data_IF_076619311257
#
_entry.id   IF_076619311257
#
_cell.length_a   1.000
_cell.length_b   1.000
_cell.length_c   1.000
_cell.angle_alpha   90.00
_cell.angle_beta   90.00
_cell.angle_gamma   90.00
#
_symmetry.space_group_name_H-M   'P 1'
#
loop_
_entity.id
_entity.type
_entity.pdbx_description
1 polymer ?
#
# COMPACT_ATOMS: atom_id res chain seq x y z
N UNK A 1 5.06 1.53 19.34
CA UNK A 1 5.44 1.38 18.29
C UNK A 1 6.98 1.57 18.20
N UNK A 2 7.81 2.52 18.16
CA UNK A 2 8.86 3.06 18.53
C UNK A 2 9.62 2.34 19.27
N UNK A 3 8.78 2.11 20.89
CA UNK A 3 9.89 1.00 21.84
C UNK A 3 9.79 -0.51 21.38
N UNK A 4 8.51 -0.73 20.76
CA UNK A 4 8.12 -2.47 20.33
C UNK A 4 9.68 -2.59 19.30
N UNK A 5 9.66 -1.66 18.58
CA UNK A 5 10.50 -2.29 17.38
C UNK A 5 12.21 -1.98 17.87
N UNK A 6 12.74 -1.11 18.42
CA UNK A 6 13.49 -0.85 19.00
C UNK A 6 14.44 -2.07 19.55
N UNK A 7 13.76 -3.46 20.13
CA UNK A 7 14.35 -3.95 20.67
C UNK A 7 15.65 -5.03 19.95
N UNK A 8 15.29 -4.34 18.80
CA UNK A 8 16.26 -5.54 17.29
C UNK A 8 17.75 -4.61 17.28
N UNK A 9 17.74 -3.39 17.60
CA UNK A 9 19.35 -3.20 17.35
C UNK A 9 18.66 -2.09 16.13
N UNK A 10 17.83 -2.12 15.26
CA UNK A 10 17.71 -1.44 14.29
C UNK A 10 17.44 0.27 14.26
N UNK A 11 18.11 1.32 13.89
CA UNK A 11 17.68 2.66 13.71
C UNK A 11 16.31 2.45 12.84
N UNK A 12 15.64 3.58 13.83
CA UNK A 12 14.01 3.43 13.33
C UNK A 12 13.82 5.28 13.71
N UNK A 13 12.89 5.44 12.23
CA UNK A 13 12.25 6.48 12.70
C UNK A 13 10.89 6.70 12.32
N UNK A 14 10.04 7.39 13.23
CA UNK A 14 8.76 7.30 12.98
C UNK A 14 8.37 9.11 12.39
N UNK A 15 7.91 8.98 11.46
CA UNK A 15 7.60 10.44 10.69
C UNK A 15 6.00 10.67 10.47
N UNK A 16 4.81 11.20 10.99
CA UNK A 16 3.52 11.87 10.77
C UNK A 16 3.20 12.14 9.32
N UNK A 17 3.01 11.67 8.34
CA UNK A 17 2.28 12.33 7.52
C UNK A 17 0.91 11.85 7.22
N UNK A 18 0.35 12.92 6.88
CA UNK A 18 -1.50 12.81 6.53
C UNK A 18 -1.16 12.88 4.86
N UNK A 19 -0.97 11.49 4.48
CA UNK A 19 -1.68 11.41 2.90
C UNK A 19 -2.52 11.70 2.32
N UNK A 20 -3.80 12.24 2.69
CA UNK A 20 -4.99 13.09 2.11
C UNK A 20 -4.36 14.54 2.18
N UNK A 21 -3.19 15.29 2.65
CA UNK A 21 -2.74 16.74 2.52
C UNK A 21 -1.67 16.21 1.20
N UNK A 22 -1.72 16.82 0.13
CA UNK A 22 -0.48 16.32 -0.86
C UNK A 22 1.21 17.08 -0.41
N UNK A 23 0.78 18.48 -0.19
CA UNK A 23 1.96 19.34 0.31
C UNK A 23 2.41 18.54 1.72
N UNK A 24 1.89 18.11 2.90
CA UNK A 24 2.95 17.42 3.78
C UNK A 24 3.28 15.96 3.48
N UNK A 25 3.57 15.53 2.15
CA UNK A 25 4.33 13.98 1.74
C UNK A 25 5.25 14.98 1.40
N UNK A 26 5.24 15.46 0.65
CA UNK A 26 6.93 16.00 0.00
C UNK A 26 7.78 16.34 1.14
N UNK A 27 7.54 16.99 2.17
CA UNK A 27 8.26 17.36 3.44
C UNK A 27 8.59 16.34 4.41
N UNK A 28 8.03 15.38 4.38
CA UNK A 28 7.65 14.30 4.87
C UNK A 28 9.00 13.12 4.26
N UNK A 29 8.94 13.06 2.87
CA UNK A 29 9.60 12.26 2.11
C UNK A 29 11.47 13.19 2.28
N UNK A 30 11.31 14.24 2.11
CA UNK A 30 12.44 14.63 2.15
C UNK A 30 13.45 15.03 3.57
N UNK A 31 12.35 14.56 4.70
CA UNK A 31 12.92 13.91 5.94
C UNK A 31 13.35 13.34 5.80
N UNK A 32 12.80 12.49 5.53
CA UNK A 32 13.12 10.86 5.63
C UNK A 32 14.47 10.31 4.89
N UNK A 33 14.96 11.05 3.80
CA UNK A 33 16.26 10.99 3.14
C UNK A 33 17.37 11.81 3.86
N UNK A 34 17.01 12.71 4.35
CA UNK A 34 18.28 13.14 5.34
C UNK A 34 18.61 11.89 6.30
N UNK A 35 17.53 11.70 6.91
CA UNK A 35 18.00 10.57 8.20
C UNK A 35 18.44 9.29 7.49
N UNK A 36 18.15 8.66 6.23
CA UNK A 36 18.45 7.46 6.08
C UNK A 36 18.86 7.08 4.68
N UNK A 37 18.72 8.27 3.83
CA UNK A 37 19.19 7.92 2.46
C UNK A 37 18.16 7.73 1.55
N UNK A 38 18.40 7.11 0.17
CA UNK A 38 17.44 6.19 -0.61
C UNK A 38 16.89 4.59 -0.03
N UNK A 39 15.89 4.41 0.14
CA UNK A 39 14.77 3.43 0.21
C UNK A 39 15.50 2.16 -0.61
N UNK A 40 16.23 1.17 -0.08
CA UNK A 40 16.35 -0.44 -1.41
C UNK A 40 14.53 -1.36 -1.09
N UNK A 41 13.86 -0.60 -0.35
CA UNK A 41 12.78 -1.38 0.25
C UNK A 41 11.24 -0.31 0.15
N UNK A 42 10.74 -0.09 -0.52
CA UNK A 42 9.64 0.89 -0.37
C UNK A 42 8.36 0.13 -0.36
N UNK A 43 7.59 0.22 0.59
CA UNK A 43 6.07 -0.52 1.63
C UNK A 43 5.28 0.55 0.95
N UNK A 44 4.26 0.66 0.29
CA UNK A 44 3.13 1.41 0.38
C UNK A 44 1.85 0.59 1.00
N UNK A 45 1.80 0.62 1.77
CA UNK A 45 0.93 0.07 2.99
C UNK A 45 -0.44 0.79 3.47
N UNK A 46 -0.44 2.10 3.29
CA UNK A 46 -1.48 2.65 3.82
C UNK A 46 -2.69 2.95 3.39
N UNK A 47 -3.75 2.94 3.40
CA UNK A 47 -5.29 2.80 2.40
C UNK A 47 -5.84 3.31 3.57
N UNK A 48 -7.15 4.18 2.49
CA UNK A 48 -8.69 4.57 3.44
C UNK A 48 -9.84 3.94 2.81
N UNK A 49 -10.74 3.33 3.53
CA UNK A 49 -11.76 2.70 2.92
C UNK A 49 -13.09 3.47 3.48
N UNK A 50 -14.43 3.26 2.57
CA UNK A 50 -15.40 4.29 2.60
C UNK A 50 -16.57 3.55 2.10
N UNK A 51 -17.54 3.34 3.01
CA UNK A 51 -18.82 2.53 2.57
C UNK A 51 -19.80 3.66 2.02
N UNK A 52 -20.40 3.23 0.67
CA UNK A 52 -21.32 4.32 0.19
C UNK A 52 -21.68 4.18 -1.12
N UNK A 53 -23.06 3.76 -1.77
CA UNK A 53 -23.61 4.35 -2.75
C UNK A 53 -22.56 5.34 -4.06
N UNK A 54 -21.67 4.55 -5.01
CA UNK A 54 -21.15 5.04 -5.95
C UNK A 54 -21.57 6.36 -6.42
N UNK A 55 -23.21 6.62 -6.98
CA UNK A 55 -23.77 7.29 -7.52
C UNK A 55 -23.77 8.73 -6.68
N UNK A 56 -23.71 8.47 -5.30
CA UNK A 56 -24.69 9.60 -4.47
C UNK A 56 -23.25 9.79 -3.53
N UNK A 57 -22.23 9.33 -3.51
CA UNK A 57 -20.74 9.66 -2.78
C UNK A 57 -20.71 11.11 -3.35
N UNK A 58 -20.44 11.77 -1.41
CA UNK A 58 -19.96 12.99 -1.54
C UNK A 58 -18.22 12.79 -2.72
N UNK A 59 -18.37 14.66 -3.51
CA UNK A 59 -17.22 14.35 -4.23
C UNK A 59 -15.87 14.37 -3.57
N UNK A 60 -15.87 14.85 -2.41
CA UNK A 60 -15.12 15.29 -1.17
C UNK A 60 -14.22 13.57 -0.74
N UNK A 61 -15.25 12.83 -0.62
CA UNK A 61 -14.91 11.53 -0.22
C UNK A 61 -13.65 10.77 -1.08
N UNK A 62 -14.59 10.53 -2.28
CA UNK A 62 -14.19 10.04 -3.23
C UNK A 62 -12.70 10.25 -3.66
N UNK A 63 -12.59 11.96 -3.89
CA UNK A 63 -11.57 12.36 -3.84
C UNK A 63 -10.59 12.24 -2.68
N UNK A 64 -10.57 11.85 -1.35
CA UNK A 64 -9.89 11.38 -0.18
C UNK A 64 -9.62 9.94 -0.44
N UNK A 65 -10.81 9.15 -1.09
CA UNK A 65 -10.09 8.05 -1.05
C UNK A 65 -9.30 7.60 -2.01
N UNK A 66 -9.43 8.41 -3.28
CA UNK A 66 -8.46 8.69 -4.62
C UNK A 66 -6.94 9.10 -4.18
N UNK A 67 -6.66 10.36 -3.14
CA UNK A 67 -5.74 10.86 -2.48
C UNK A 67 -4.78 9.90 -1.97
N UNK A 68 -5.48 9.17 -0.86
CA UNK A 68 -4.59 8.22 -0.47
C UNK A 68 -4.31 6.98 -0.49
N UNK A 69 -5.23 6.65 -1.55
CA UNK A 69 -5.27 5.26 -1.99
C UNK A 69 -4.12 4.90 -3.57
N UNK A 70 -4.02 6.28 -3.97
CA UNK A 70 -3.10 6.26 -5.07
C UNK A 70 -2.23 7.22 -5.44
N UNK A 71 -2.85 8.82 -5.33
CA UNK A 71 -2.20 9.68 -5.53
C UNK A 71 -1.06 9.97 -4.90
N UNK A 72 -1.17 9.45 -3.71
CA UNK A 72 -0.20 9.91 -2.11
C UNK A 72 0.79 8.70 -3.04
N UNK A 73 0.86 7.56 -3.52
CA UNK A 73 1.46 6.31 -3.86
C UNK A 73 2.22 7.03 -4.71
N UNK A 74 1.57 7.49 -6.22
CA UNK A 74 1.96 8.20 -7.21
C UNK A 74 3.33 9.37 -6.78
N UNK A 75 2.82 10.20 -6.07
CA UNK A 75 3.54 11.10 -5.40
C UNK A 75 5.21 10.49 -4.57
N UNK A 76 4.77 9.61 -3.94
CA UNK A 76 6.12 9.01 -2.88
C UNK A 76 6.66 8.33 -4.13
N UNK A 77 6.45 7.62 -5.05
CA UNK A 77 7.08 7.00 -6.05
C UNK A 77 7.91 8.29 -7.33
N UNK A 78 6.75 8.83 -7.59
CA UNK A 78 7.40 9.93 -8.38
C UNK A 78 8.70 11.04 -7.61
N UNK A 79 9.17 10.70 -6.64
CA UNK A 79 9.89 11.19 -5.34
C UNK A 79 11.07 10.17 -4.93
N UNK A 80 11.06 8.87 -5.01
CA UNK A 80 12.10 7.79 -4.57
C UNK A 80 12.53 7.38 -5.91
N UNK A 81 11.71 7.30 -6.63
CA UNK A 81 11.79 6.06 -7.83
C UNK A 81 13.36 6.98 -8.73
N UNK A 82 13.40 8.14 -8.85
CA UNK A 82 14.87 9.03 -9.45
C UNK A 82 16.15 8.58 -8.76
N UNK A 83 15.75 8.50 -7.77
CA UNK A 83 16.64 8.18 -6.34
C UNK A 83 17.07 6.63 -6.59
N UNK A 84 16.59 5.64 -6.91
CA UNK A 84 16.36 4.84 -6.68
C UNK A 84 17.12 4.20 -7.64
N UNK A 85 16.91 4.34 -9.14
CA UNK A 85 17.28 4.42 -10.59
C UNK A 85 19.38 4.25 -10.39
N UNK A 86 19.73 4.57 -8.90
CA UNK A 86 20.87 4.73 -8.67
C UNK A 86 21.71 3.57 -8.06
N UNK A 87 20.98 2.42 -7.62
CA UNK A 87 21.15 1.06 -6.93
C UNK A 87 20.10 0.28 -7.11
N UNK A 88 18.98 0.39 -8.11
CA UNK A 88 18.11 -0.51 -8.03
C UNK A 88 16.79 -0.30 -7.02
N UNK A 89 16.16 -1.21 -6.58
CA UNK A 89 15.14 -1.49 -5.90
C UNK A 89 14.00 -2.13 -5.66
N UNK A 90 13.20 -1.96 -4.80
CA UNK A 90 11.89 -2.60 -4.34
C UNK A 90 10.99 -1.70 -4.13
N UNK A 91 9.33 -2.00 -5.02
CA UNK A 91 8.65 -1.22 -4.14
C UNK A 91 7.19 -2.00 -4.38
N UNK A 92 6.79 -2.26 -3.08
CA UNK A 92 5.66 -2.99 -2.97
C UNK A 92 3.92 -2.05 -2.77
N UNK A 93 3.39 -2.36 -3.50
CA UNK A 93 2.13 -1.27 -3.53
C UNK A 93 1.08 -2.90 -3.16
N UNK A 94 0.92 -2.08 -1.58
CA UNK A 94 -0.50 -3.05 -1.01
C UNK A 94 -1.84 -3.00 -1.88
N UNK A 95 -2.46 -3.40 -2.61
CA UNK A 95 -3.61 -4.07 -3.03
C UNK A 95 -4.97 -4.60 -2.01
N UNK A 96 -5.77 -4.63 -3.32
CA UNK A 96 -7.00 -5.62 -2.09
C UNK A 96 -7.66 -6.41 -3.28
N UNK A 97 -8.37 -7.47 -2.75
CA UNK A 97 -9.03 -7.82 -3.85
C UNK A 97 -10.11 -7.92 -4.12
N UNK A 98 -10.44 -6.30 -3.78
CA UNK A 98 -11.59 -5.51 -4.52
C UNK A 98 -10.72 -4.33 -5.56
N UNK A 99 -9.43 -4.33 -6.28
CA UNK A 99 -8.87 -4.50 -7.30
C UNK A 99 -9.30 -5.47 -8.55
N UNK A 100 -9.92 -6.13 -8.57
CA UNK A 100 -10.13 -7.31 -9.37
C UNK A 100 -11.56 -7.78 -9.13
N UNK A 101 -12.64 -6.81 -8.05
CA UNK A 101 -13.75 -7.57 -7.85
C UNK A 101 -14.62 -6.56 -7.05
N UNK A 102 -15.74 -6.25 -8.20
CA UNK A 102 -16.61 -5.23 -7.50
C UNK A 102 -17.81 -5.43 -6.48
N UNK A 103 -17.87 -4.45 -5.54
CA UNK A 103 -18.32 -5.17 -3.92
C UNK A 103 -19.18 -3.46 -4.05
N UNK A 104 -21.06 -4.01 -3.79
CA UNK A 104 -22.12 -3.07 -3.64
C UNK A 104 -21.16 -1.85 -2.39
N UNK A 105 -21.53 -0.76 -2.31
CA UNK A 105 -21.21 0.53 -1.78
C UNK A 105 -19.45 0.86 -1.48
N UNK A 106 -18.32 -0.36 -2.19
CA UNK A 106 -17.11 -0.08 -2.17
C UNK A 106 -16.83 0.13 -3.33
N UNK A 107 -17.61 1.10 -4.23
CA UNK A 107 -16.99 1.39 -5.78
C UNK A 107 -15.75 2.50 -5.58
N UNK A 108 -15.70 3.39 -4.68
CA UNK A 108 -14.40 4.10 -4.79
C UNK A 108 -13.22 3.08 -4.17
N UNK A 109 -13.47 2.53 -3.26
CA UNK A 109 -12.18 1.79 -3.26
C UNK A 109 -11.93 0.91 -4.03
N UNK A 110 -12.67 0.18 -4.62
CA UNK A 110 -12.52 -0.78 -5.91
C UNK A 110 -11.74 -0.01 -7.03
N UNK A 111 -12.35 1.13 -7.31
CA UNK A 111 -11.46 1.77 -8.33
C UNK A 111 -10.02 2.43 -7.85
N UNK A 112 -9.96 2.59 -6.46
CA UNK A 112 -8.36 3.12 -6.20
C UNK A 112 -7.59 2.21 -6.05
N UNK A 113 -8.40 0.52 -5.67
CA UNK A 113 -7.41 -0.56 -5.94
C UNK A 113 -6.47 -1.17 -7.17
N UNK A 114 -7.51 -1.09 -8.16
CA UNK A 114 -7.73 -1.39 -9.68
C UNK A 114 -6.61 -0.59 -10.30
N UNK A 115 -6.69 1.07 -9.60
CA UNK A 115 -5.88 2.07 -10.78
C UNK A 115 -4.38 1.55 -9.88
N UNK A 116 -4.05 1.37 -8.70
CA UNK A 116 -3.03 1.18 -8.12
C UNK A 116 -2.05 0.19 -8.58
N UNK A 117 -3.71 -0.91 -8.83
CA UNK A 117 -2.80 -2.14 -9.37
C UNK A 117 -1.99 -1.78 -10.97
N UNK A 118 -2.47 -1.47 -11.26
CA UNK A 118 -2.20 -1.07 -13.02
C UNK A 118 -1.33 0.27 -12.94
N UNK A 119 -1.07 1.10 -12.23
CA UNK A 119 -0.04 1.75 -11.61
C UNK A 119 1.07 1.02 -11.57
N UNK A 120 1.15 0.37 -10.30
CA UNK A 120 2.32 -0.91 -10.38
C UNK A 120 2.75 -1.22 -11.36
N UNK A 121 2.26 -2.26 -12.27
CA UNK A 121 1.97 -2.40 -13.42
C UNK A 121 3.02 -2.01 -14.52
N UNK A 122 2.76 -0.48 -14.86
CA UNK A 122 3.20 0.56 -15.26
C UNK A 122 4.71 1.42 -14.83
N UNK A 123 4.82 1.08 -13.84
CA UNK A 123 5.99 1.41 -13.14
C UNK A 123 7.08 0.28 -13.32
N UNK A 124 6.33 -0.83 -13.21
CA UNK A 124 7.21 -2.09 -13.45
C UNK A 124 7.69 -2.07 -14.82
N UNK A 125 7.28 -1.78 -15.70
CA UNK A 125 7.36 -2.05 -17.11
C UNK A 125 8.50 -0.53 -17.18
N UNK A 126 7.84 0.53 -17.06
CA UNK A 126 8.65 1.44 -17.24
C UNK A 126 10.37 1.31 -16.41
N UNK A 127 10.51 1.07 -15.04
CA UNK A 127 11.78 1.24 -14.54
C UNK A 127 12.49 -0.22 -14.41
N UNK A 128 12.23 -1.12 -14.91
CA UNK A 128 12.90 -2.47 -15.23
C UNK A 128 13.87 -2.44 -15.85
N UNK A 129 14.28 -1.62 -17.17
CA UNK A 129 15.61 -1.11 -17.18
C UNK A 129 16.39 -0.59 -16.43
N UNK A 130 15.49 -0.21 -15.37
CA UNK A 130 16.75 1.05 -14.10
C UNK A 130 16.96 -0.11 -12.73
N UNK A 131 16.52 -1.33 -12.98
CA UNK A 131 16.78 -2.23 -11.95
C UNK A 131 15.58 -1.69 -10.41
N UNK A 132 14.51 -0.91 -11.00
CA UNK A 132 13.59 -0.67 -10.42
C UNK A 132 12.60 -1.35 -10.14
N UNK A 133 12.72 -2.57 -9.33
CA UNK A 133 11.43 -3.72 -9.47
C UNK A 133 10.09 -3.18 -8.66
N UNK A 134 9.29 -3.61 -9.06
CA UNK A 134 7.67 -3.31 -8.69
C UNK A 134 6.95 -4.70 -8.21
N UNK A 135 6.11 -4.56 -7.00
CA UNK A 135 5.26 -5.90 -6.73
C UNK A 135 3.38 -5.43 -6.25
N UNK A 136 3.05 -5.97 -7.11
CA UNK A 136 1.45 -5.86 -6.46
C UNK A 136 1.41 -6.97 -5.19
N UNK A 137 0.78 -6.37 -3.84
CA UNK A 137 -0.04 -7.62 -3.22
C UNK A 137 -1.03 -8.15 -2.99
N UNK A 138 -1.90 -8.05 -3.69
CA UNK A 138 -3.35 -8.58 -3.51
C UNK A 138 -4.11 -9.05 -2.14
N UNK A 139 -4.60 -7.95 -1.23
CA UNK A 139 -4.90 -9.03 0.04
C UNK A 139 -6.32 -9.33 -0.35
N UNK A 140 -6.61 -10.26 0.28
CA UNK A 140 -7.83 -10.63 0.90
C UNK A 140 -8.54 -9.51 2.31
N UNK A 141 -9.44 -9.87 3.00
CA UNK A 141 -9.55 -9.56 4.08
C UNK A 141 -8.86 -9.56 5.36
N UNK A 142 -7.61 -8.55 5.88
CA UNK A 142 -6.97 -8.19 6.65
C UNK A 142 -7.61 -8.31 8.18
N UNK A 143 -7.57 -8.90 9.37
CA UNK A 143 -8.01 -8.61 10.82
C UNK A 143 -7.34 -7.06 11.10
N UNK A 144 -7.76 -5.80 10.75
CA UNK A 144 -7.05 -4.62 11.22
C UNK A 144 -7.89 -3.48 11.38
N UNK A 145 -7.79 -2.39 12.35
CA UNK A 145 -8.45 -1.67 12.93
C UNK A 145 -9.20 -0.81 11.58
N UNK A 146 -9.01 -0.52 10.46
CA UNK A 146 -9.79 -0.31 9.07
C UNK A 146 -11.20 -1.01 8.98
N UNK A 147 -11.56 -1.85 9.67
CA UNK A 147 -12.82 -2.64 9.99
C UNK A 147 -13.15 -2.21 11.20
N UNK A 148 -12.98 -1.12 12.02
CA UNK A 148 -13.55 -0.55 13.31
C UNK A 148 -13.60 0.79 13.02
N UNK A 149 -13.33 1.31 11.50
CA UNK A 149 -13.26 2.50 11.32
C UNK A 149 -14.33 2.68 10.91
N UNK A 150 -15.42 4.04 11.52
CA UNK A 150 -16.77 4.99 11.64
C UNK A 150 -17.07 5.02 10.10
N UNK A 151 -16.20 4.90 9.09
CA UNK A 151 -16.65 4.52 7.37
C UNK A 151 -16.82 3.40 6.91
N UNK A 152 -16.76 2.53 7.18
CA UNK A 152 -16.55 1.10 6.90
C UNK A 152 -18.04 0.31 7.94
N UNK A 153 -18.70 0.02 7.48
CA UNK A 153 -19.88 -0.36 7.82
C UNK A 153 -20.29 -2.02 7.35
N UNK A 154 -19.56 -3.29 8.18
CA UNK A 154 -19.25 -4.79 8.01
C UNK A 154 -19.72 -5.44 8.85
N UNK A 155 -20.10 -6.18 8.46
CA UNK A 155 -20.61 -7.75 9.55
C UNK A 155 -19.64 -8.78 9.63
N UNK A 156 -18.67 -8.31 9.23
CA UNK A 156 -17.64 -9.75 8.57
C UNK A 156 -17.04 -10.54 9.80
N UNK A 157 -16.64 -11.52 9.86
CA UNK A 157 -16.03 -12.47 10.96
C UNK A 157 -14.46 -12.31 10.72
N UNK A 158 -14.39 -11.34 11.90
CA UNK A 158 -12.82 -11.34 11.64
C UNK A 158 -11.94 -11.88 12.30
N UNK A 159 -12.42 -12.96 12.58
CA UNK A 159 -11.42 -14.63 13.09
C UNK A 159 -11.51 -15.07 11.83
N UNK A 160 -12.23 -15.23 10.29
CA UNK A 160 -11.82 -15.38 9.63
C UNK A 160 -11.00 -14.72 8.22
N UNK A 161 -10.85 -13.54 8.93
CA UNK A 161 -9.58 -12.80 7.98
C UNK A 161 -8.28 -13.22 8.21
N UNK A 162 -7.43 -12.56 7.17
CA UNK A 162 -5.89 -13.31 7.45
C UNK A 162 -5.32 -12.34 9.16
N UNK A 163 -4.77 -13.33 9.50
CA UNK A 163 -3.34 -12.71 10.22
C UNK A 163 -2.45 -11.53 9.74
N UNK A 164 -2.58 -10.29 10.22
CA UNK A 164 -1.60 -9.31 9.91
C UNK A 164 -0.10 -9.65 10.34
N UNK A 165 0.16 -10.65 11.16
CA UNK A 165 1.61 -11.22 11.01
C UNK A 165 2.28 -12.04 10.01
N UNK A 166 0.94 -13.04 9.89
CA UNK A 166 1.57 -13.56 8.38
C UNK A 166 1.22 -12.99 7.44
N UNK A 167 0.32 -11.70 6.99
CA UNK A 167 0.64 -10.61 5.85
C UNK A 167 2.04 -10.57 5.86
N UNK A 168 2.37 -10.03 6.99
CA UNK A 168 3.83 -9.30 7.34
C UNK A 168 4.84 -10.19 6.59
N UNK A 169 4.92 -11.58 7.30
CA UNK A 169 6.01 -12.69 6.72
C UNK A 169 5.52 -12.64 5.30
N UNK A 170 4.83 -12.72 4.98
CA UNK A 170 4.71 -12.67 3.04
C UNK A 170 5.67 -10.99 2.63
N UNK A 171 4.96 -10.49 3.34
CA UNK A 171 5.74 -9.05 2.79
C UNK A 171 7.59 -8.95 2.66
N UNK A 172 7.85 -9.47 3.73
CA UNK A 172 9.04 -9.58 4.21
C UNK A 172 9.75 -10.55 3.39
N UNK A 173 8.91 -11.55 3.21
CA UNK A 173 9.82 -12.69 2.10
C UNK A 173 9.50 -12.09 0.73
N UNK A 174 8.71 -11.45 0.28
CA UNK A 174 9.14 -10.71 -1.08
C UNK A 174 10.24 -9.81 -1.26
N UNK A 175 10.28 -9.28 0.01
CA UNK A 175 11.18 -8.20 0.01
C UNK A 175 13.03 -8.70 0.20
N UNK A 176 12.85 -9.80 0.92
CA UNK A 176 14.34 -10.50 0.47
C UNK A 176 14.36 -11.18 -0.58
N UNK A 177 13.69 -11.37 -1.54
CA UNK A 177 13.97 -12.03 -2.82
C UNK A 177 15.35 -11.41 -3.45
N UNK A 178 16.25 -12.40 -3.98
CA UNK A 178 17.26 -11.92 -4.43
C UNK A 178 16.56 -11.03 -6.08
N UNK A 179 17.94 -9.59 -6.33
CA UNK A 179 17.82 -8.63 -7.10
C UNK A 179 17.51 -9.24 -8.82
N UNK A 180 17.83 -10.64 -9.10
CA UNK A 180 17.46 -11.11 -10.47
C UNK A 180 16.13 -11.49 -10.36
N UNK A 181 15.47 -11.72 -9.00
CA UNK A 181 14.09 -12.09 -9.28
C UNK A 181 13.01 -11.05 -8.91
N UNK A 182 11.74 -11.31 -9.59
CA UNK A 182 10.72 -10.56 -9.22
C UNK A 182 9.67 -11.36 -9.09
N UNK A 183 8.64 -11.38 -7.95
CA UNK A 183 7.33 -11.32 -7.28
C UNK A 183 6.34 -10.17 -7.86
N UNK A 184 5.89 -10.32 -9.12
CA UNK A 184 5.37 -9.54 -9.96
C UNK A 184 3.90 -9.08 -8.85
N UNK A 185 3.40 -10.34 -9.01
CA UNK A 185 1.84 -9.94 -8.50
C UNK A 185 1.58 -11.13 -6.98
N UNK A 186 1.23 -10.68 -6.34
CA UNK A 186 0.80 -12.00 -5.41
C UNK A 186 -0.76 -11.55 -4.86
N UNK A 187 -1.17 -12.73 -4.50
CA UNK A 187 -2.80 -13.03 -4.39
C UNK A 187 -2.59 -13.75 -3.19
N UNK A 188 -2.88 -13.06 -1.93
CA UNK A 188 -3.29 -14.23 -0.29
C UNK A 188 -4.51 -13.87 0.07
N UNK A 189 -5.45 -14.54 0.17
CA UNK A 189 -6.64 -14.80 0.31
C UNK A 189 -6.83 -15.80 1.60
N UNK A 190 -8.10 -15.25 2.60
CA UNK A 190 -8.58 -16.11 3.25
C UNK A 190 -8.81 -17.57 3.09
N UNK A 191 -8.42 -18.67 3.92
CA UNK A 191 -8.91 -19.86 3.25
C UNK A 191 -10.45 -19.93 3.09
N UNK A 192 -11.18 -18.87 3.68
CA UNK A 192 -12.45 -19.27 3.52
C UNK A 192 -13.34 -18.53 2.65
N UNK A 193 -12.31 -18.16 1.49
CA UNK A 193 -12.76 -17.38 0.49
C UNK A 193 -13.13 -15.82 0.85
N UNK A 194 -12.90 -14.76 -0.60
CA UNK A 194 -14.27 -13.31 -0.13
C UNK A 194 -15.28 -13.46 0.66
N UNK A 195 -15.17 -12.19 1.79
CA UNK A 195 -16.29 -12.17 2.15
C UNK A 195 -17.44 -11.53 1.39
#
# INVERSE_FOLDING_TARGET
>A
LKKELSISGNKIKILACDLSKPKSINHSLSVAIEDFGCPSVLINNAGFAYNGELVSMPLDRWQEIIQVNLTSVFQICSYFVPLMRKKGGLIINISSHAANNAFPQWGAYCVSKAALASFTKCIREEERKNDVRACTITLGSVNTPLWDSEFVDSDFNKDAMLNPDKVSKTILFIAEQPESQLIEDLILMPATGAF
#
